data_IF_461828546452
#
_entry.id   IF_461828546452
#
_cell.length_a   1.000
_cell.length_b   1.000
_cell.length_c   1.000
_cell.angle_alpha   90.00
_cell.angle_beta   90.00
_cell.angle_gamma   90.00
#
_symmetry.space_group_name_H-M   'P 1'
#
loop_
_entity.id
_entity.type
_entity.pdbx_description
1 polymer ?
#
# COMPACT_ATOMS: atom_id res chain seq x y z
N UNK A 1 17.90 -7.81 32.22
CA UNK A 1 17.15 -6.52 32.34
C UNK A 1 17.21 -5.96 31.06
N UNK A 2 16.26 -6.61 29.71
CA UNK A 2 16.79 -5.52 28.64
C UNK A 2 15.76 -4.41 28.34
N UNK A 3 16.57 -3.19 28.03
CA UNK A 3 15.96 -1.73 28.00
C UNK A 3 15.36 -1.81 26.38
N UNK A 4 13.73 -2.57 26.31
CA UNK A 4 13.04 -2.38 24.81
C UNK A 4 11.53 -2.03 25.36
N UNK A 5 11.08 -1.52 26.73
CA UNK A 5 10.20 -1.58 27.00
C UNK A 5 9.57 0.49 27.23
N UNK A 6 9.57 1.02 26.07
CA UNK A 6 9.55 2.48 26.19
C UNK A 6 8.97 2.64 24.73
N UNK A 7 7.84 2.44 24.31
CA UNK A 7 7.21 3.07 23.56
C UNK A 7 5.77 1.87 22.75
N UNK A 8 5.81 0.94 23.57
CA UNK A 8 4.60 -0.17 22.97
C UNK A 8 3.08 0.72 22.87
N UNK A 9 2.65 1.33 23.25
CA UNK A 9 1.64 1.91 22.98
C UNK A 9 0.88 2.33 21.90
N UNK A 10 1.84 3.35 21.50
CA UNK A 10 1.79 4.52 19.81
C UNK A 10 1.88 3.21 19.17
N UNK A 11 2.78 2.35 19.24
CA UNK A 11 3.11 1.45 18.28
C UNK A 11 2.33 0.31 17.74
N UNK A 12 1.68 0.27 19.09
CA UNK A 12 0.15 -1.03 19.20
C UNK A 12 -1.34 -0.29 18.62
N UNK A 13 -1.35 0.89 18.76
CA UNK A 13 -2.75 1.70 18.10
C UNK A 13 -2.01 2.35 16.63
N UNK A 14 -1.06 2.23 16.33
CA UNK A 14 -0.55 2.20 14.71
C UNK A 14 -0.75 1.06 14.38
N UNK A 15 -0.25 -0.29 14.66
CA UNK A 15 -1.13 -1.33 13.93
C UNK A 15 -2.40 -1.73 13.91
N UNK A 16 -2.79 -1.14 15.12
CA UNK A 16 -4.63 -1.38 15.05
C UNK A 16 -5.39 -0.25 13.96
N UNK A 17 -4.76 0.79 13.37
CA UNK A 17 -4.92 1.58 12.90
C UNK A 17 -4.81 1.02 11.41
N UNK A 18 -3.91 0.00 11.17
CA UNK A 18 -3.71 -0.38 9.62
C UNK A 18 -4.22 -2.07 9.43
N UNK A 19 -4.04 -2.35 10.50
CA UNK A 19 -4.69 -4.23 10.45
C UNK A 19 -5.90 -4.38 10.56
N UNK A 20 -6.73 -3.19 11.26
CA UNK A 20 -8.29 -3.36 12.07
C UNK A 20 -9.12 -2.54 11.59
N UNK A 21 -8.55 -1.66 10.90
CA UNK A 21 -9.68 -0.49 10.43
C UNK A 21 -10.40 -1.13 9.57
N UNK A 22 -11.38 -0.64 9.25
CA UNK A 22 -12.68 -1.35 7.63
C UNK A 22 -12.14 -0.93 6.91
N UNK A 23 -11.58 -0.05 6.27
CA UNK A 23 -10.70 0.84 5.29
C UNK A 23 -9.53 1.21 5.20
N UNK A 24 -8.74 0.40 4.88
CA UNK A 24 -7.44 1.11 4.23
C UNK A 24 -7.19 2.02 2.97
N UNK A 25 -6.63 2.94 3.05
CA UNK A 25 -6.36 3.47 1.61
C UNK A 25 -5.03 3.94 1.34
N UNK A 26 -3.97 3.11 0.45
CA UNK A 26 -2.51 3.26 0.13
C UNK A 26 -2.70 4.13 -0.84
N UNK A 27 -2.16 5.32 -0.81
CA UNK A 27 -2.03 6.10 -1.67
C UNK A 27 -0.74 6.77 -2.58
N UNK A 28 -0.73 6.66 -3.72
CA UNK A 28 0.41 6.62 -4.80
C UNK A 28 1.60 5.79 -4.26
N UNK A 29 1.31 4.26 -3.97
CA UNK A 29 2.14 2.91 -3.95
C UNK A 29 3.68 3.06 -5.23
N UNK A 30 4.61 3.42 -4.44
CA UNK A 30 5.60 3.20 -5.37
C UNK A 30 7.08 4.58 -5.26
N UNK A 31 5.87 5.62 -4.85
CA UNK A 31 6.66 6.76 -3.97
C UNK A 31 7.65 6.81 -3.36
N UNK A 32 7.74 6.30 -2.50
CA UNK A 32 9.03 6.07 -1.40
C UNK A 32 10.00 4.88 -1.63
N UNK A 33 10.90 5.36 -1.01
CA UNK A 33 12.41 4.46 -1.26
C UNK A 33 11.74 3.15 -0.90
N UNK A 34 11.76 2.38 -2.04
CA UNK A 34 11.26 0.86 -1.92
C UNK A 34 13.06 0.35 -1.40
N UNK A 35 12.46 -0.52 -0.36
CA UNK A 35 13.93 -1.46 -0.41
C UNK A 35 13.09 -2.94 0.45
N UNK A 36 14.28 -4.25 0.50
CA UNK A 36 13.19 -5.49 0.58
C UNK A 36 12.59 -5.19 2.26
N UNK A 37 12.81 -4.33 3.52
CA UNK A 37 12.28 -4.23 4.42
C UNK A 37 10.85 -3.65 3.68
N UNK A 38 10.72 -2.23 3.48
CA UNK A 38 9.30 -1.85 2.87
C UNK A 38 8.36 -2.90 1.85
N UNK A 39 9.51 -3.66 1.01
CA UNK A 39 8.86 -4.57 0.37
C UNK A 39 8.06 -5.83 1.46
N UNK A 40 8.57 -6.00 2.42
CA UNK A 40 8.51 -7.20 3.57
C UNK A 40 6.86 -6.37 4.24
N UNK A 41 7.24 -5.55 4.80
CA UNK A 41 6.17 -4.78 5.49
C UNK A 41 4.30 -4.47 4.35
N UNK A 42 5.07 -4.27 3.26
CA UNK A 42 3.71 -4.25 2.42
C UNK A 42 3.13 -5.18 2.18
N UNK A 43 3.80 -6.64 2.14
CA UNK A 43 3.45 -7.74 1.98
C UNK A 43 2.42 -7.87 3.29
N UNK A 44 2.92 -7.88 4.67
CA UNK A 44 2.69 -8.19 5.37
C UNK A 44 1.46 -7.28 5.78
N UNK A 45 1.20 -6.06 5.76
CA UNK A 45 0.03 -5.29 5.48
C UNK A 45 -1.01 -6.00 4.63
N UNK A 46 -0.89 -6.47 3.34
CA UNK A 46 -1.48 -6.55 2.06
C UNK A 46 -2.06 -7.76 2.82
N UNK A 47 -1.44 -9.43 3.53
CA UNK A 47 -1.59 -10.34 3.38
C UNK A 47 -2.28 -10.64 5.21
N UNK A 48 -1.97 -9.74 6.18
CA UNK A 48 -2.91 -9.66 6.93
C UNK A 48 -4.36 -9.26 6.33
N UNK A 49 -4.80 -8.57 5.81
CA UNK A 49 -5.59 -7.61 5.40
C UNK A 49 -6.74 -8.68 4.67
N UNK A 50 -6.28 -9.49 3.96
CA UNK A 50 -6.73 -10.14 2.81
C UNK A 50 -7.36 -11.29 3.85
N UNK A 51 -6.47 -11.90 4.43
CA UNK A 51 -6.73 -13.09 5.44
C UNK A 51 -8.02 -12.69 6.17
N UNK A 52 -7.81 -11.24 6.68
CA UNK A 52 -8.93 -10.77 7.87
C UNK A 52 -10.27 -10.13 7.09
N UNK A 53 -10.46 -10.77 5.51
CA UNK A 53 -11.26 -9.59 4.44
C UNK A 53 -11.61 -8.21 5.19
N UNK A 54 -10.40 -7.45 5.21
CA UNK A 54 -10.59 -5.81 5.59
C UNK A 54 -10.68 -5.24 4.42
N UNK A 55 -11.28 -4.41 4.04
CA UNK A 55 -11.14 -3.46 2.59
C UNK A 55 -9.68 -2.67 2.35
N UNK A 56 -8.97 -2.99 0.87
CA UNK A 56 -8.20 -2.21 1.15
C UNK A 56 -8.46 -1.42 -0.18
N UNK A 57 -7.94 -0.25 -0.84
CA UNK A 57 -7.95 0.85 -2.11
C UNK A 57 -6.24 0.94 -1.72
N UNK A 58 -5.89 0.93 -3.37
CA UNK A 58 -4.53 1.05 -3.42
C UNK A 58 -4.32 2.25 -4.52
N UNK A 59 -3.72 3.02 -4.58
CA UNK A 59 -3.69 3.87 -6.14
C UNK A 59 -2.01 3.49 -6.35
N UNK A 60 -1.64 3.68 -7.47
CA UNK A 60 -0.35 4.10 -7.98
C UNK A 60 -0.29 3.86 -9.31
N UNK A 61 0.97 4.92 -9.94
CA UNK A 61 0.95 5.16 -11.12
C UNK A 61 2.25 3.72 -11.42
N UNK A 62 2.51 3.38 -10.99
CA UNK A 62 3.11 2.05 -11.51
C UNK A 62 2.78 1.11 -12.40
N UNK A 63 3.34 0.46 -13.36
CA UNK A 63 3.10 -0.35 -14.15
C UNK A 63 2.86 -1.92 -13.49
N UNK A 64 1.88 -2.69 -13.63
CA UNK A 64 1.61 -3.88 -13.42
C UNK A 64 3.34 -4.64 -13.12
N UNK A 65 4.40 -4.63 -13.96
CA UNK A 65 5.39 -5.27 -14.27
C UNK A 65 6.69 -4.41 -13.04
N UNK A 66 6.36 -3.05 -12.67
CA UNK A 66 6.91 -2.38 -12.20
C UNK A 66 6.57 -2.61 -10.36
N UNK A 67 5.48 -2.48 -10.35
CA UNK A 67 4.74 -3.14 -9.25
C UNK A 67 5.44 -4.98 -8.67
N UNK A 68 5.41 -5.74 -9.49
CA UNK A 68 6.05 -6.99 -9.20
C UNK A 68 7.38 -7.33 -8.80
N UNK A 69 8.47 -6.15 -9.60
CA UNK A 69 9.92 -5.63 -9.82
C UNK A 69 10.17 -4.75 -8.12
N UNK A 70 9.32 -4.09 -7.88
CA UNK A 70 9.40 -3.37 -6.14
C UNK A 70 8.95 -3.98 -5.31
N UNK A 71 7.85 -4.83 -5.14
CA UNK A 71 6.87 -5.68 -3.96
C UNK A 71 7.15 -6.82 -3.81
N UNK A 72 7.95 -7.84 -4.86
CA UNK A 72 8.21 -8.90 -4.85
C UNK A 72 6.90 -9.51 -5.64
N UNK A 73 7.12 -10.82 -6.56
CA UNK A 73 6.27 -11.27 -7.30
C UNK A 73 4.97 -11.72 -6.18
N UNK A 74 5.45 -12.36 -5.25
CA UNK A 74 4.57 -12.82 -3.97
C UNK A 74 3.54 -12.04 -3.67
N UNK A 75 3.87 -10.38 -3.17
CA UNK A 75 2.56 -9.55 -3.76
C UNK A 75 1.91 -8.89 -5.04
N UNK A 76 2.60 -9.12 -5.44
CA UNK A 76 1.96 -9.04 -7.31
C UNK A 76 0.53 -10.11 -7.47
N UNK A 77 1.44 -11.53 -6.80
CA UNK A 77 0.32 -12.37 -7.13
C UNK A 77 -0.99 -12.10 -6.26
N UNK A 78 -1.05 -11.62 -5.12
CA UNK A 78 -1.80 -11.33 -3.98
C UNK A 78 -2.89 -10.46 -4.36
N UNK A 79 -2.26 -9.37 -5.34
CA UNK A 79 -2.61 -8.08 -5.55
C UNK A 79 -4.14 -8.78 -7.06
N UNK A 80 -2.97 -8.51 -7.86
CA UNK A 80 -3.98 -9.51 -9.01
C UNK A 80 -4.68 -10.48 -8.79
N UNK A 81 -4.73 -11.27 -8.02
CA UNK A 81 -5.80 -12.74 -7.81
C UNK A 81 -6.64 -11.64 -6.64
N UNK A 82 -6.67 -10.78 -5.76
CA UNK A 82 -7.86 -10.58 -4.79
C UNK A 82 -8.16 -9.06 -4.71
N UNK A 83 -7.83 -8.29 -5.98
CA UNK A 83 -8.29 -6.93 -6.17
C UNK A 83 -8.80 -6.63 -7.51
N UNK A 84 -9.82 -6.31 -7.52
CA UNK A 84 -10.63 -5.26 -8.74
C UNK A 84 -9.38 -4.30 -9.32
N UNK A 85 -8.58 -4.53 -10.36
CA UNK A 85 -7.84 -3.88 -10.90
C UNK A 85 -8.62 -2.97 -12.06
N UNK A 86 -8.16 -1.60 -11.86
CA UNK A 86 -8.95 -0.58 -12.44
C UNK A 86 -7.93 0.17 -13.12
N UNK A 87 -7.50 0.41 -14.51
CA UNK A 87 -7.03 1.49 -14.88
C UNK A 87 -7.60 2.35 -15.25
N UNK A 88 -7.15 4.05 -14.70
CA UNK A 88 -7.63 5.35 -14.98
C UNK A 88 -6.96 5.76 -16.14
N UNK A 89 -7.24 6.14 -17.06
CA UNK A 89 -6.93 6.90 -18.14
C UNK A 89 -7.55 7.85 -18.42
N UNK A 90 -6.60 9.07 -18.90
CA UNK A 90 -6.75 10.50 -19.37
C UNK A 90 -5.27 11.37 -18.73
N UNK A 91 -5.76 12.58 -19.73
CA UNK A 91 -4.88 13.62 -19.40
C UNK A 91 -4.63 14.37 -17.99
N UNK A 92 -3.33 14.42 -17.67
CA UNK A 92 -2.98 15.36 -16.37
C UNK A 92 -3.81 15.97 -16.14
N UNK A 93 -4.57 15.97 -15.10
CA UNK A 93 -5.96 17.15 -14.65
C UNK A 93 -5.18 18.32 -14.76
N UNK A 94 -4.08 18.06 -13.79
CA UNK A 94 -3.35 19.83 -13.51
C UNK A 94 -2.97 20.59 -14.13
N UNK A 95 -2.43 19.96 -15.49
CA UNK A 95 -2.35 20.93 -16.43
C UNK A 95 -3.37 21.62 -17.07
N UNK A 96 -3.88 20.50 -17.34
CA UNK A 96 -6.17 20.90 -17.64
C UNK A 96 -5.97 21.96 -17.11
N UNK A 97 -6.36 22.43 -15.92
CA UNK A 97 -6.70 23.41 -14.98
C UNK A 97 -6.21 24.45 -14.80
N UNK A 98 -4.47 24.60 -15.15
CA UNK A 98 -3.41 25.22 -15.58
C UNK A 98 -3.70 25.99 -16.95
N UNK A 99 -4.16 25.31 -17.71
CA UNK A 99 -4.11 25.66 -19.25
C UNK A 99 -5.54 26.82 -19.22
N UNK A 100 -6.49 26.41 -18.36
CA UNK A 100 -8.00 26.67 -18.39
C UNK A 100 -7.86 28.53 -17.88
N UNK A 101 -6.81 28.60 -17.08
CA UNK A 101 -6.91 29.91 -16.33
C UNK A 101 -5.63 30.70 -17.24
#
# INVERSE_FOLDING_TARGET
QTKFDRNDVDSKNMNDYIFNCDLLIIDDLGSEYTNAFIAAQFFTCINERLIHKKSTIISTNLSLESLANLYTERSFSRITSSYALLKIIGDDIRIKEKIKK
#
